data_IF_694855752033
#
_entry.id   IF_694855752033
#
_cell.length_a   1.000
_cell.length_b   1.000
_cell.length_c   1.000
_cell.angle_alpha   90.00
_cell.angle_beta   90.00
_cell.angle_gamma   90.00
#
_symmetry.space_group_name_H-M   'P 1'
#
loop_
_entity.id
_entity.type
_entity.pdbx_description
1 polymer ?
#
# COMPACT_ATOMS: atom_id res chain seq x y z
N UNK A 1 -9.35 10.28 38.67
CA UNK A 1 -9.03 9.34 37.30
C UNK A 1 -9.94 9.88 36.15
N UNK A 2 -9.31 10.64 35.23
CA UNK A 2 -10.06 11.28 34.21
C UNK A 2 -9.80 10.68 33.06
N UNK A 3 -11.01 9.90 32.91
CA UNK A 3 -11.07 8.97 31.34
C UNK A 3 -10.75 10.48 30.44
N UNK A 4 -10.08 10.10 29.77
CA UNK A 4 -9.82 11.02 28.50
C UNK A 4 -10.88 9.91 27.23
N UNK A 5 -11.64 10.64 27.00
CA UNK A 5 -12.94 10.03 25.74
C UNK A 5 -12.32 11.38 24.69
N UNK A 6 -11.21 10.77 23.63
CA UNK A 6 -11.62 11.33 22.17
C UNK A 6 -12.89 11.34 21.29
N UNK A 7 -13.89 12.05 21.97
CA UNK A 7 -14.66 11.77 21.29
C UNK A 7 -14.89 13.29 20.53
N UNK A 8 -15.31 12.95 19.21
CA UNK A 8 -14.76 14.23 18.26
C UNK A 8 -13.90 14.46 17.46
N UNK A 9 -12.98 13.48 16.99
CA UNK A 9 -11.49 13.53 16.11
C UNK A 9 -12.17 13.28 14.98
N UNK A 10 -12.46 14.18 13.94
CA UNK A 10 -12.93 14.21 12.94
C UNK A 10 -11.79 13.76 11.95
N UNK A 11 -12.89 12.18 11.33
CA UNK A 11 -11.77 11.78 10.33
C UNK A 11 -10.74 11.95 9.95
N UNK A 12 -9.54 12.25 9.42
CA UNK A 12 -8.47 12.91 8.73
C UNK A 12 -8.82 12.42 7.18
N UNK A 13 -9.45 13.45 6.59
CA UNK A 13 -9.49 13.12 5.29
C UNK A 13 -8.44 13.02 4.21
N UNK A 14 -7.98 11.44 4.26
CA UNK A 14 -6.62 11.22 3.70
C UNK A 14 -6.88 11.43 2.28
N UNK A 15 -7.59 11.60 1.80
CA UNK A 15 -7.45 12.28 0.38
C UNK A 15 -6.55 13.50 0.28
N UNK A 16 -7.05 14.09 0.91
CA UNK A 16 -6.12 15.76 1.17
C UNK A 16 -4.71 15.45 1.23
N UNK A 17 -3.90 14.59 1.65
CA UNK A 17 -2.91 14.05 1.67
C UNK A 17 -2.03 13.28 0.59
N UNK A 18 -2.83 12.96 0.10
CA UNK A 18 -2.45 12.35 -1.29
C UNK A 18 -1.51 12.82 -2.52
N UNK A 19 -0.28 12.25 -2.50
CA UNK A 19 0.70 12.53 -3.67
C UNK A 19 0.87 11.06 -4.42
N UNK A 20 0.87 11.91 -5.53
CA UNK A 20 0.91 10.87 -6.77
C UNK A 20 2.29 10.42 -6.47
N UNK A 21 2.29 9.17 -7.10
CA UNK A 21 3.38 8.58 -7.09
C UNK A 21 4.51 8.98 -8.24
N UNK A 22 5.47 9.30 -7.98
CA UNK A 22 6.76 10.07 -8.91
C UNK A 22 8.35 10.67 -8.34
N UNK A 23 8.51 11.05 -8.98
CA UNK A 23 10.29 11.61 -8.46
C UNK A 23 9.75 12.76 -7.35
N UNK A 24 10.55 12.45 -6.34
CA UNK A 24 10.71 12.65 -5.07
C UNK A 24 9.73 11.94 -4.22
N UNK A 25 8.56 11.19 -4.08
CA UNK A 25 8.35 10.39 -3.52
C UNK A 25 8.94 9.65 -2.46
N UNK A 26 8.02 9.24 -1.34
CA UNK A 26 9.04 8.59 -0.46
C UNK A 26 9.26 7.35 -0.38
N UNK A 27 8.03 6.38 -1.24
CA UNK A 27 8.04 5.24 -1.98
C UNK A 27 8.74 4.87 -3.02
N UNK A 28 9.53 5.94 -3.77
CA UNK A 28 10.09 5.81 -4.96
C UNK A 28 11.91 6.21 -4.58
N UNK A 29 12.16 7.19 -3.24
CA UNK A 29 13.17 6.74 -3.07
C UNK A 29 13.52 5.57 -2.19
N UNK A 30 12.50 4.66 -1.27
CA UNK A 30 12.53 3.80 -0.83
C UNK A 30 13.09 2.54 -1.49
N UNK A 31 12.44 2.62 -2.63
CA UNK A 31 12.95 1.97 -4.04
C UNK A 31 14.04 1.77 -4.24
N UNK A 32 14.80 2.81 -4.83
CA UNK A 32 15.55 3.49 -5.36
C UNK A 32 16.71 3.06 -4.42
N UNK A 33 16.72 3.13 -2.79
CA UNK A 33 17.79 2.87 -2.21
C UNK A 33 17.77 1.69 -1.67
N UNK A 34 16.50 0.68 -2.47
CA UNK A 34 17.18 -0.62 -2.69
C UNK A 34 15.92 -1.68 -1.75
N UNK A 35 15.09 -0.82 -1.10
CA UNK A 35 13.59 -1.53 -0.76
C UNK A 35 12.50 -2.13 -2.11
N UNK A 36 11.89 -3.39 -1.68
CA UNK A 36 10.84 -4.02 -2.17
C UNK A 36 10.22 -2.79 -2.39
N UNK A 37 8.89 -2.79 -3.70
CA UNK A 37 8.28 -1.81 -3.87
C UNK A 37 6.85 -1.81 -3.04
N UNK A 38 6.44 -3.16 -2.34
CA UNK A 38 5.29 -4.09 -1.28
C UNK A 38 5.97 -3.35 -0.35
N UNK A 39 6.73 -3.61 0.82
CA UNK A 39 7.38 -3.10 1.51
C UNK A 39 7.56 -1.94 1.71
N UNK A 40 7.91 -0.96 0.57
CA UNK A 40 7.86 0.57 0.43
C UNK A 40 6.98 1.11 0.67
N UNK A 41 6.14 0.95 -0.23
CA UNK A 41 4.12 1.25 0.30
C UNK A 41 3.94 0.49 1.57
N UNK A 42 3.58 -0.55 2.33
CA UNK A 42 3.53 -1.01 3.50
C UNK A 42 4.17 -0.37 4.31
N UNK A 43 5.72 -0.23 4.23
CA UNK A 43 6.15 1.00 5.24
C UNK A 43 5.69 2.26 5.55
N UNK A 44 5.60 2.85 4.47
CA UNK A 44 4.83 4.34 4.83
C UNK A 44 3.76 4.02 5.40
N UNK A 45 2.53 3.27 5.01
CA UNK A 45 1.40 3.81 5.80
C UNK A 45 1.73 2.91 7.20
N UNK A 46 2.43 2.76 7.39
CA UNK A 46 2.43 1.78 8.92
C UNK A 46 1.43 0.62 9.23
N UNK A 47 1.10 0.00 8.63
CA UNK A 47 0.59 -1.20 8.26
C UNK A 47 1.22 -2.10 9.11
N UNK A 48 0.16 -3.16 9.60
CA UNK A 48 0.74 -4.32 10.29
C UNK A 48 0.41 -4.93 9.06
N UNK A 49 0.98 -6.54 8.40
CA UNK A 49 0.38 -7.24 7.02
C UNK A 49 -1.06 -8.29 7.90
N UNK A 50 -1.14 -8.15 9.33
CA UNK A 50 -2.25 -8.60 9.37
C UNK A 50 -3.70 -7.63 10.06
N UNK A 51 -3.16 -6.59 9.88
CA UNK A 51 -4.17 -5.58 9.34
C UNK A 51 -4.14 -5.27 8.05
N UNK A 52 -3.19 -5.30 7.59
CA UNK A 52 -3.43 -5.08 5.55
C UNK A 52 -4.29 -6.47 5.31
N UNK A 53 -4.27 -7.46 5.81
CA UNK A 53 -4.54 -8.53 5.13
C UNK A 53 -6.41 -8.48 5.51
N UNK A 54 -6.85 -7.73 6.55
CA UNK A 54 -8.27 -7.41 7.09
C UNK A 54 -8.93 -6.11 5.81
N UNK A 55 -7.85 -5.45 5.61
CA UNK A 55 -8.27 -3.96 4.99
C UNK A 55 -8.18 -4.23 3.80
N UNK A 56 -7.24 -4.84 3.03
CA UNK A 56 -7.49 -5.79 1.54
C UNK A 56 -8.46 -6.98 1.49
N UNK A 57 -8.75 -7.55 2.03
CA UNK A 57 -9.71 -8.74 2.23
C UNK A 57 -8.65 -9.91 1.48
N UNK A 58 -7.23 -9.27 0.81
CA UNK A 58 -6.10 -10.50 0.52
C UNK A 58 -5.80 -11.18 1.35
N UNK A 59 -5.57 -12.15 1.37
CA UNK A 59 -5.35 -13.60 2.16
C UNK A 59 -3.98 -13.29 2.83
N UNK A 60 -3.57 -13.54 4.14
CA UNK A 60 -2.64 -13.77 4.48
C UNK A 60 -1.01 -14.61 3.67
N UNK A 61 -1.57 -15.73 3.25
CA UNK A 61 -1.01 -16.52 2.19
C UNK A 61 -0.01 -15.27 1.13
N UNK A 62 -0.50 -14.66 0.26
CA UNK A 62 -0.56 -13.77 -0.45
C UNK A 62 0.03 -13.14 0.00
N UNK A 63 -0.41 -11.95 0.78
CA UNK A 63 0.04 -11.13 1.61
C UNK A 63 1.71 -11.85 1.96
N UNK A 64 2.00 -12.50 2.06
CA UNK A 64 3.61 -13.48 2.85
C UNK A 64 4.18 -13.49 1.15
N UNK A 65 3.11 -13.90 -0.11
CA UNK A 65 4.04 -14.05 -1.44
C UNK A 65 4.26 -13.10 -2.24
N UNK A 66 3.06 -11.21 -1.89
CA UNK A 66 3.93 -10.60 -2.36
C UNK A 66 4.95 -9.92 -1.66
N UNK A 67 5.09 -10.20 -0.47
CA UNK A 67 6.08 -9.46 0.26
C UNK A 67 7.70 -10.11 0.22
N UNK A 68 7.64 -11.01 -0.62
CA UNK A 68 8.68 -12.02 -1.33
C UNK A 68 8.97 -11.63 -2.87
N UNK A 69 8.52 -10.91 -3.08
CA UNK A 69 8.47 -9.99 -4.83
C UNK A 69 7.77 -11.14 -6.10
N UNK A 70 6.38 -11.84 -5.48
CA UNK A 70 5.53 -12.74 -6.42
C UNK A 70 4.83 -11.84 -6.40
N UNK A 71 4.73 -11.87 -8.14
CA UNK A 71 3.67 -10.75 -9.02
C UNK A 71 2.52 -10.08 -8.21
N UNK A 72 2.05 -9.10 -8.66
CA UNK A 72 0.71 -8.96 -8.35
C UNK A 72 -0.20 -8.75 -9.15
N UNK A 73 -1.54 -9.21 -8.99
CA UNK A 73 -2.89 -9.06 -9.73
C UNK A 73 -3.36 -7.93 -9.43
N UNK A 74 -4.18 -7.22 -10.94
CA UNK A 74 -4.72 -5.89 -10.92
C UNK A 74 -5.89 -6.14 -9.77
N UNK A 75 -6.51 -6.78 -9.47
CA UNK A 75 -7.46 -6.70 -8.42
C UNK A 75 -6.61 -6.52 -7.20
N UNK A 76 -5.54 -6.99 -6.18
CA UNK A 76 -4.77 -7.18 -5.38
C UNK A 76 -4.30 -5.61 -5.56
N UNK A 77 -3.65 -5.25 -6.44
CA UNK A 77 -3.76 -3.49 -7.09
C UNK A 77 -4.24 -2.87 -6.64
N UNK A 78 -5.93 -2.91 -6.97
CA UNK A 78 -6.80 -2.27 -6.50
C UNK A 78 -7.63 -2.31 -5.11
N UNK A 79 -7.47 -3.44 -4.09
CA UNK A 79 -7.72 -3.35 -3.14
C UNK A 79 -6.45 -2.66 -2.02
N UNK A 80 -5.23 -3.08 -3.13
CA UNK A 80 -3.98 -2.36 -2.03
C UNK A 80 -3.82 -0.93 -2.02
N UNK A 81 -4.21 -0.15 -3.06
CA UNK A 81 -4.82 1.28 -4.01
C UNK A 81 -5.52 2.17 -2.84
N UNK A 82 -6.50 1.13 -2.51
CA UNK A 82 -8.10 1.45 -1.28
C UNK A 82 -7.33 1.37 -0.03
N UNK A 83 -6.21 0.53 0.23
CA UNK A 83 -5.74 0.23 1.87
C UNK A 83 -5.28 1.81 1.95
N UNK A 84 -4.14 2.07 1.20
CA UNK A 84 -2.81 3.22 1.07
C UNK A 84 -3.72 4.52 0.89
N UNK A 85 -5.29 4.92 0.10
CA UNK A 85 -5.30 5.54 0.49
C UNK A 85 -4.94 6.56 -1.53
N UNK A 86 -3.95 5.94 -2.45
CA UNK A 86 -3.36 5.93 -3.55
C UNK A 86 -4.15 5.15 -4.66
N UNK A 87 -3.94 6.02 -6.11
CA UNK A 87 -4.21 5.17 -7.00
C UNK A 87 -3.67 3.95 -7.64
N UNK A 88 -4.68 3.22 -8.52
CA UNK A 88 -3.68 1.80 -8.69
C UNK A 88 -2.70 2.07 -9.75
N UNK A 89 -2.80 3.59 -10.38
CA UNK A 89 -1.67 3.56 -11.38
C UNK A 89 -0.33 4.12 -10.50
N UNK A 90 -0.34 4.18 -9.24
CA UNK A 90 0.79 4.55 -8.30
C UNK A 90 1.53 3.52 -7.93
N UNK A 91 0.60 2.43 -7.45
CA UNK A 91 1.41 0.99 -7.16
C UNK A 91 1.78 0.58 -8.70
N UNK A 92 1.27 0.07 -10.03
CA UNK A 92 1.74 -0.22 -11.10
C UNK A 92 3.00 0.17 -11.66
N UNK A 93 3.43 1.75 -11.33
CA UNK A 93 4.20 2.79 -11.95
C UNK A 93 5.36 2.69 -10.54
N UNK A 94 5.08 1.94 -9.41
CA UNK A 94 6.24 1.44 -9.06
C UNK A 94 6.77 0.15 -8.66
N UNK A 95 6.20 -0.45 -9.45
CA UNK A 95 6.65 -1.79 -10.36
C UNK A 95 8.10 -2.13 -10.60
N UNK A 96 9.07 -2.92 -10.52
CA UNK A 96 9.97 -3.00 -11.07
C UNK A 96 10.30 -3.23 -12.69
N UNK A 97 9.30 -4.11 -13.13
CA UNK A 97 8.64 -3.87 -14.38
C UNK A 97 7.55 -4.99 -14.61
N UNK A 98 6.93 -4.80 -16.12
CA UNK A 98 5.43 -5.38 -16.65
C UNK A 98 5.21 -6.44 -16.26
N UNK A 99 6.38 -7.58 -15.96
CA UNK A 99 6.55 -9.04 -15.65
C UNK A 99 5.68 -9.17 -14.16
N UNK A 100 5.88 -8.04 -13.31
CA UNK A 100 5.47 -8.06 -11.88
C UNK A 100 3.93 -7.60 -12.00
N UNK A 101 3.21 -7.32 -12.98
CA UNK A 101 1.80 -7.01 -13.35
C UNK A 101 1.36 -8.32 -14.15
N UNK A 102 -0.15 -9.17 -12.88
CA UNK A 102 -1.12 -10.08 -14.18
C UNK A 102 -2.37 -9.74 -14.23
N UNK A 103 -2.47 -8.81 -15.11
CA UNK A 103 -3.56 -8.39 -16.11
C UNK A 103 -4.62 -9.87 -15.82
N UNK A 104 -5.68 -10.14 -15.28
CA UNK A 104 -6.63 -10.16 -15.55
C UNK A 104 -7.07 -11.46 -14.51
N UNK A 105 -8.36 -12.49 -14.11
CA UNK A 105 -8.87 -12.74 -12.52
C UNK A 105 -7.96 -14.06 -12.58
#
# INVERSE_FOLDING_TARGET
>A
MARSRHKGATPVDKAKFYIPYGPGHPVEDMIRTGSDWFYAWHSQNGFNLDRLAKVTGIAMGRINALSRGDVVRESEVSALAAAYGVQPSDIIASLPGPEHLVRGK
#
